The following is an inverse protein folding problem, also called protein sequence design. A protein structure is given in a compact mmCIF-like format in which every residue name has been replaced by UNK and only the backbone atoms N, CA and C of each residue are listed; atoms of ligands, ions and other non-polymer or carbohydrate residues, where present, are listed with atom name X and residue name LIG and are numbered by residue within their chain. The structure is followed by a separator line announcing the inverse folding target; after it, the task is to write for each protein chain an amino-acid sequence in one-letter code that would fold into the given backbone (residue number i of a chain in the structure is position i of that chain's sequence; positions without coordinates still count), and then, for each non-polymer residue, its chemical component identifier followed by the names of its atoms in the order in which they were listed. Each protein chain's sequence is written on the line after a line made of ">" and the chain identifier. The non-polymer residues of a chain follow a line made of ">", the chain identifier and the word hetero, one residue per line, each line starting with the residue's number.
data_IF_677789314965
#
_entry.id   IF_677789314965
#
_cell.length_a   1.000
_cell.length_b   1.000
_cell.length_c   1.000
_cell.angle_alpha   90.00
_cell.angle_beta   90.00
_cell.angle_gamma   90.00
#
_symmetry.space_group_name_H-M   'P 1'
#
loop_
_entity.id
_entity.type
_entity.pdbx_description
1 polymer ?
#
# COMPACT_ATOMS: atom_id res chain seq x y z
N UNK A 1 -47.27 35.82 37.80
CA UNK A 1 -46.71 36.48 36.14
C UNK A 1 -44.94 36.12 35.61
N UNK A 2 -44.54 34.75 36.75
CA UNK A 2 -42.83 35.12 36.43
C UNK A 2 -42.38 33.87 36.12
N UNK A 3 -43.40 32.76 35.65
CA UNK A 3 -42.45 31.01 35.68
C UNK A 3 -43.07 31.12 34.09
N UNK A 4 -44.13 32.04 33.52
CA UNK A 4 -44.18 31.93 31.83
C UNK A 4 -42.66 32.91 31.18
N UNK A 5 -41.88 33.79 31.62
CA UNK A 5 -40.74 34.08 31.11
C UNK A 5 -39.98 33.48 31.38
N UNK A 6 -39.47 32.33 31.91
CA UNK A 6 -38.56 31.72 32.29
C UNK A 6 -39.02 30.18 31.29
N UNK A 7 -39.56 29.97 31.14
CA UNK A 7 -39.62 29.06 30.05
C UNK A 7 -39.67 29.38 28.40
N UNK A 8 -40.11 31.03 28.05
CA UNK A 8 -39.78 31.37 26.84
C UNK A 8 -37.59 31.52 26.81
N UNK A 9 -36.84 31.88 27.76
CA UNK A 9 -35.62 31.66 28.05
C UNK A 9 -34.80 30.90 27.66
N UNK A 10 -35.90 29.47 28.28
CA UNK A 10 -35.10 27.78 28.17
C UNK A 10 -35.17 27.60 26.31
N UNK A 11 -36.71 28.25 25.89
CA UNK A 11 -36.94 27.36 24.91
C UNK A 11 -35.69 27.95 23.70
N UNK A 12 -35.57 29.24 23.69
CA UNK A 12 -34.99 30.36 22.73
C UNK A 12 -33.54 29.93 23.04
N UNK A 13 -32.43 29.38 24.54
CA UNK A 13 -31.53 29.03 24.10
C UNK A 13 -31.35 27.90 23.89
N UNK A 14 -32.27 26.35 23.69
CA UNK A 14 -32.21 25.36 23.58
C UNK A 14 -32.07 25.18 21.81
N UNK A 15 -33.36 26.36 21.07
CA UNK A 15 -33.53 25.65 19.84
C UNK A 15 -31.95 26.89 19.02
N UNK A 16 -31.46 27.70 19.70
CA UNK A 16 -30.09 27.70 19.34
C UNK A 16 -29.05 27.35 19.54
N UNK A 17 -29.17 26.31 20.30
CA UNK A 17 -28.07 25.42 20.66
C UNK A 17 -28.63 23.93 19.78
N UNK A 18 -29.63 24.12 19.26
CA UNK A 18 -30.01 23.17 17.81
C UNK A 18 -29.15 23.80 16.47
N UNK A 19 -29.32 24.87 16.15
CA UNK A 19 -28.80 25.67 15.00
C UNK A 19 -27.36 25.04 14.79
N UNK A 20 -26.39 25.07 15.83
CA UNK A 20 -25.27 24.48 15.94
C UNK A 20 -24.76 23.30 15.27
N UNK A 21 -25.78 22.15 16.20
CA UNK A 21 -25.62 20.73 15.55
C UNK A 21 -25.31 20.21 14.69
N UNK A 22 -26.38 21.25 12.98
CA UNK A 22 -26.36 20.45 11.85
C UNK A 22 -25.60 20.63 11.46
N UNK A 23 -24.70 21.30 11.92
CA UNK A 23 -22.81 21.84 10.97
C UNK A 23 -21.74 20.37 10.54
N UNK A 24 -22.02 19.89 12.03
CA UNK A 24 -20.58 18.20 11.82
C UNK A 24 -21.19 17.66 11.50
N UNK A 25 -22.44 17.47 10.79
CA UNK A 25 -23.27 15.83 10.63
C UNK A 25 -22.28 15.20 9.05
N UNK A 26 -21.43 16.65 8.07
CA UNK A 26 -21.48 16.16 7.00
C UNK A 26 -19.86 15.25 7.06
N UNK A 27 -19.12 14.97 7.47
CA UNK A 27 -18.06 14.78 7.60
C UNK A 27 -17.71 13.05 7.92
N UNK A 28 -18.86 11.83 7.98
CA UNK A 28 -18.35 10.89 7.71
C UNK A 28 -19.46 10.23 6.28
N UNK A 29 -18.68 11.17 5.58
CA UNK A 29 -19.07 9.95 4.08
C UNK A 29 -17.28 9.49 4.37
N UNK A 30 -17.60 8.02 4.69
CA UNK A 30 -16.93 7.10 4.10
C UNK A 30 -16.44 7.14 2.81
N UNK A 31 -15.21 7.84 2.02
CA UNK A 31 -14.96 8.14 1.05
C UNK A 31 -15.01 6.48 0.18
N UNK A 32 -16.09 6.36 -0.38
CA UNK A 32 -16.27 5.19 -1.17
C UNK A 32 -15.15 5.52 -2.43
N UNK A 33 -14.20 4.91 -2.25
CA UNK A 33 -13.19 5.19 -3.90
C UNK A 33 -14.07 4.10 -4.63
N UNK A 34 -14.48 4.37 -5.72
CA UNK A 34 -14.91 3.52 -6.50
C UNK A 34 -14.75 1.97 -7.01
N UNK A 35 -15.01 1.31 -6.77
CA UNK A 35 -14.73 -0.45 -7.02
C UNK A 35 -13.68 -0.65 -8.41
N UNK A 36 -14.17 -0.16 -9.55
CA UNK A 36 -12.89 0.12 -10.13
C UNK A 36 -11.84 1.19 -9.81
N UNK A 37 -11.74 1.81 -9.68
CA UNK A 37 -10.39 2.87 -8.84
C UNK A 37 -9.87 2.43 -8.14
N UNK A 38 -10.40 1.11 -7.41
CA UNK A 38 -10.03 0.24 -6.20
C UNK A 38 -8.92 -0.84 -7.08
N UNK A 39 -9.69 -1.26 -8.05
CA UNK A 39 -9.13 -3.18 -8.80
C UNK A 39 -7.92 -2.21 -9.54
N UNK A 40 -7.81 -0.47 -10.17
CA UNK A 40 -6.89 -0.48 -10.88
C UNK A 40 -5.72 0.23 -10.17
N UNK A 41 -6.08 0.51 -8.90
CA UNK A 41 -5.14 0.90 -7.80
C UNK A 41 -4.25 -0.36 -7.90
N UNK A 42 -5.02 -1.75 -7.30
CA UNK A 42 -4.48 -2.92 -6.99
C UNK A 42 -3.92 -3.82 -8.41
N UNK A 43 -4.30 -3.16 -9.49
CA UNK A 43 -3.57 -3.40 -10.65
C UNK A 43 -2.53 -2.94 -10.86
N UNK A 44 -2.13 -2.24 -10.30
CA UNK A 44 -1.09 -0.96 -10.65
C UNK A 44 0.07 -1.49 -9.77
N UNK A 45 -0.29 -1.43 -8.40
CA UNK A 45 0.74 -1.67 -7.62
C UNK A 45 1.09 -2.89 -7.81
N UNK A 46 0.68 -4.15 -8.70
CA UNK A 46 1.06 -5.38 -8.76
C UNK A 46 1.92 -5.32 -9.80
N UNK A 47 1.73 -4.58 -10.81
CA UNK A 47 2.79 -4.38 -11.78
C UNK A 47 3.97 -3.89 -11.59
N UNK A 48 4.04 -2.56 -10.71
CA UNK A 48 5.36 -2.03 -10.11
C UNK A 48 6.04 -2.64 -9.10
N UNK A 49 5.56 -3.72 -8.49
CA UNK A 49 6.28 -4.75 -7.52
C UNK A 49 6.88 -6.05 -8.71
N UNK A 50 6.19 -6.18 -9.76
CA UNK A 50 6.42 -7.12 -10.80
C UNK A 50 7.37 -6.62 -11.46
N UNK A 51 7.16 -5.07 -11.71
CA UNK A 51 8.85 -4.65 -12.45
C UNK A 51 9.76 -4.34 -11.92
N UNK A 52 9.98 -4.12 -10.58
CA UNK A 52 10.72 -3.73 -9.05
C UNK A 52 11.32 -5.06 -8.89
N UNK A 53 10.84 -6.31 -8.72
CA UNK A 53 11.09 -7.55 -8.75
C UNK A 53 12.08 -8.26 -10.04
N UNK A 54 11.80 -7.74 -11.34
CA UNK A 54 12.68 -8.29 -12.33
C UNK A 54 13.94 -7.21 -12.95
N UNK A 55 13.52 -6.35 -11.98
CA UNK A 55 15.34 -5.56 -12.10
C UNK A 55 16.08 -5.87 -10.96
N UNK A 56 15.45 -6.05 -9.77
CA UNK A 56 16.30 -6.95 -8.68
C UNK A 56 17.14 -8.04 -9.27
N UNK A 57 16.40 -9.33 -9.83
CA UNK A 57 16.66 -10.66 -10.73
C UNK A 57 17.88 -10.09 -11.65
N UNK A 58 17.51 -9.05 -12.66
CA UNK A 58 18.43 -8.75 -13.30
C UNK A 58 20.01 -8.59 -12.51
N UNK A 59 19.68 -7.48 -12.12
CA UNK A 59 21.21 -7.11 -11.01
C UNK A 59 21.40 -8.18 -10.61
N UNK A 60 21.04 -9.35 -9.83
CA UNK A 60 21.36 -10.07 -8.71
C UNK A 60 22.34 -11.45 -9.68
N UNK A 61 21.69 -11.15 -11.32
CA UNK A 61 22.39 -12.44 -12.14
C UNK A 61 23.27 -11.60 -13.14
N UNK A 62 23.47 -10.49 -13.27
CA UNK A 62 24.78 -9.54 -13.60
C UNK A 62 25.36 -10.00 -12.26
N UNK A 63 25.72 -9.63 -10.98
CA UNK A 63 26.53 -9.82 -10.03
C UNK A 63 27.08 -11.24 -9.45
N UNK A 64 26.26 -11.99 -9.85
CA UNK A 64 26.43 -13.46 -9.99
C UNK A 64 27.17 -13.76 -10.94
N UNK A 65 26.82 -13.20 -12.20
CA UNK A 65 27.80 -13.26 -13.48
C UNK A 65 29.48 -12.42 -13.22
N UNK A 66 29.86 -12.07 -12.95
CA UNK A 66 30.68 -11.02 -12.61
C UNK A 66 31.26 -11.81 -11.54
N UNK A 67 30.84 -12.17 -10.61
CA UNK A 67 31.39 -13.01 -9.18
C UNK A 67 32.19 -13.95 -9.80
N UNK A 68 31.49 -15.11 -10.90
CA UNK A 68 31.44 -16.41 -11.43
C UNK A 68 33.13 -15.69 -12.81
N UNK A 69 33.03 -14.74 -12.92
CA UNK A 69 34.03 -14.22 -14.01
C UNK A 69 35.26 -14.23 -13.33
N UNK A 70 34.90 -13.61 -11.99
CA UNK A 70 36.52 -13.79 -11.01
C UNK A 70 36.66 -14.50 -10.70
N UNK A 71 35.87 -16.05 -10.66
CA UNK A 71 36.43 -16.83 -10.18
C UNK A 71 37.25 -17.74 -10.80
N UNK A 72 38.57 -18.15 -10.16
CA UNK A 72 39.36 -19.03 -10.74
C UNK A 72 38.35 -20.70 -11.11
N UNK A 73 38.42 -21.19 -12.36
CA UNK A 73 37.87 -22.63 -13.33
C UNK A 73 37.50 -23.86 -11.95
N UNK A 74 38.54 -24.00 -10.96
CA UNK A 74 38.31 -25.10 -10.57
C UNK A 74 37.60 -24.46 -8.50
N UNK A 75 37.57 -23.41 -8.30
CA UNK A 75 37.21 -22.68 -6.90
C UNK A 75 36.13 -21.47 -7.24
N UNK A 76 34.81 -22.91 -7.22
CA UNK A 76 33.50 -21.58 -6.83
C UNK A 76 33.39 -21.13 -5.61
N UNK A 77 33.03 -20.32 -5.24
CA UNK A 77 33.16 -19.94 -3.86
C UNK A 77 31.59 -20.16 -3.48
N UNK A 78 31.79 -20.05 -1.90
CA UNK A 78 30.05 -20.63 -1.55
C UNK A 78 29.30 -19.44 -1.38
N UNK A 79 29.78 -18.42 -1.55
CA UNK A 79 29.13 -16.73 -1.84
C UNK A 79 28.44 -17.01 -3.02
N UNK A 80 29.32 -17.27 -4.70
CA UNK A 80 28.51 -17.44 -5.65
C UNK A 80 27.11 -18.35 -5.26
N UNK A 81 27.54 -19.87 -4.67
CA UNK A 81 26.73 -20.93 -4.45
C UNK A 81 25.18 -19.90 -3.85
N UNK A 82 25.57 -19.36 -2.75
CA UNK A 82 24.81 -18.47 -2.33
C UNK A 82 23.72 -17.56 -2.85
N UNK A 83 24.37 -16.57 -3.67
CA UNK A 83 23.94 -15.93 -4.75
C UNK A 83 22.96 -16.43 -5.06
N UNK A 84 23.04 -17.26 -6.32
CA UNK A 84 22.62 -18.35 -7.16
C UNK A 84 21.52 -18.99 -7.01
N UNK A 85 21.31 -19.61 -5.57
CA UNK A 85 20.22 -19.82 -4.85
C UNK A 85 19.02 -18.76 -4.50
N UNK A 86 19.52 -17.09 -4.07
CA UNK A 86 18.67 -16.69 -3.68
C UNK A 86 18.30 -15.96 -5.37
N UNK A 87 18.81 -15.53 -6.45
CA UNK A 87 18.33 -15.45 -7.62
C UNK A 87 17.52 -16.99 -8.19
N UNK A 88 17.44 -17.91 -8.32
CA UNK A 88 16.37 -19.11 -7.89
C UNK A 88 14.91 -18.48 -6.90
N UNK A 89 15.07 -18.26 -5.80
CA UNK A 89 14.14 -18.20 -5.21
C UNK A 89 13.30 -16.71 -5.91
N UNK A 90 13.70 -15.52 -6.19
CA UNK A 90 13.40 -14.97 -6.58
C UNK A 90 12.82 -14.77 -8.11
N UNK A 91 13.69 -15.25 -8.78
CA UNK A 91 12.98 -15.88 -9.99
C UNK A 91 11.60 -16.36 -10.01
N UNK A 92 11.87 -17.43 -9.16
CA UNK A 92 10.19 -18.73 -8.87
C UNK A 92 9.03 -17.40 -8.32
N UNK A 93 9.45 -16.60 -7.55
CA UNK A 93 8.97 -15.49 -6.51
C UNK A 93 8.17 -14.20 -8.03
N UNK A 94 9.22 -13.99 -8.68
CA UNK A 94 8.30 -13.36 -10.16
C UNK A 94 7.39 -14.13 -10.62
N UNK A 95 8.06 -15.46 -11.14
CA UNK A 95 7.01 -16.12 -11.81
C UNK A 95 5.80 -16.53 -11.84
N UNK A 96 5.57 -16.63 -10.36
CA UNK A 96 4.73 -17.19 -9.71
C UNK A 96 3.53 -15.66 -9.31
N UNK A 97 3.80 -14.65 -9.45
CA UNK A 97 3.23 -13.03 -9.31
C UNK A 97 2.85 -12.78 -10.59
N UNK A 98 3.60 -13.34 -11.95
CA UNK A 98 3.30 -12.85 -13.28
C UNK A 98 2.12 -14.31 -13.74
N UNK A 99 1.88 -15.37 -12.90
CA UNK A 99 0.40 -15.90 -13.03
C UNK A 99 -0.77 -15.55 -12.78
N UNK A 100 -0.51 -14.62 -11.40
CA UNK A 100 -1.65 -14.32 -10.54
C UNK A 100 -2.26 -12.82 -11.25
#
# INVERSE_FOLDING_TARGET
>A
MLNLVRMSKVVLTVTLLIATAHAQQRFTGTAQVPEHARAEMVAQDRQKKMLADADQLLAMAQQLKTAVDQTKKDELSVQVIKQADQIEKLAKSVKDRMRQ
#
